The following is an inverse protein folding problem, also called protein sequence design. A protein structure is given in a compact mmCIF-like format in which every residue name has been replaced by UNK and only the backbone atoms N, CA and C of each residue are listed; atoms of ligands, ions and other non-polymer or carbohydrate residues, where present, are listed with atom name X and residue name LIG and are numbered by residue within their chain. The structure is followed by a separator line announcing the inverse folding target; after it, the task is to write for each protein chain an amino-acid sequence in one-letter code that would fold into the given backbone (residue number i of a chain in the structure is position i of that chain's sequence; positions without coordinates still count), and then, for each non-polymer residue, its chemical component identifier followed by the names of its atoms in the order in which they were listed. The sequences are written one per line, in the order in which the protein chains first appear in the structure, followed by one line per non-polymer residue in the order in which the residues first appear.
data_IF_441381694808
#
_entry.id   IF_441381694808
#
_cell.length_a   1.000
_cell.length_b   1.000
_cell.length_c   1.000
_cell.angle_alpha   90.00
_cell.angle_beta   90.00
_cell.angle_gamma   90.00
#
_symmetry.space_group_name_H-M   'P 1'
#
loop_
_entity.id
_entity.type
_entity.pdbx_description
1 polymer ?
#
# COMPACT_ATOMS: atom_id res chain seq x y z
N UNK A 1 -8.58 23.14 -16.01
CA UNK A 1 -8.45 23.11 -15.75
C UNK A 1 -8.33 22.90 -14.69
N UNK A 2 -8.65 22.91 -14.40
CA UNK A 2 -8.49 22.91 -14.18
C UNK A 2 -8.09 22.64 -12.51
N UNK A 3 -7.72 22.73 -12.91
CA UNK A 3 -7.21 22.54 -11.25
C UNK A 3 -7.92 23.23 -9.86
N UNK A 4 -8.78 23.13 -9.91
CA UNK A 4 -9.24 23.78 -9.28
C UNK A 4 -9.28 23.13 -8.53
N UNK A 5 -9.78 22.34 -7.98
CA UNK A 5 -9.67 22.75 -6.86
C UNK A 5 -8.87 21.49 -6.54
N UNK A 6 -8.68 22.23 -6.60
CA UNK A 6 -8.04 21.43 -5.74
C UNK A 6 -8.38 21.78 -4.56
N UNK A 7 -8.19 20.53 -4.24
CA UNK A 7 -8.73 20.74 -3.56
C UNK A 7 -8.42 21.82 -2.36
N UNK A 8 -9.24 22.83 -2.04
CA UNK A 8 -9.29 23.49 -1.46
C UNK A 8 -9.79 23.40 -0.29
N UNK A 9 -10.76 21.93 0.43
CA UNK A 9 -10.31 21.21 1.62
C UNK A 9 -10.55 19.62 1.06
N UNK A 10 -10.16 18.91 2.18
CA UNK A 10 -10.28 17.36 1.79
C UNK A 10 -11.14 16.89 1.62
N UNK A 11 -11.44 15.50 1.51
CA UNK A 11 -12.56 14.77 1.53
C UNK A 11 -12.58 13.95 1.89
N UNK A 12 -13.25 13.92 3.75
CA UNK A 12 -13.75 13.06 4.16
C UNK A 12 -14.58 11.85 3.60
N UNK A 13 -15.54 11.46 3.03
CA UNK A 13 -16.58 11.20 2.55
C UNK A 13 -16.11 9.81 2.12
N UNK A 14 -14.22 9.63 1.20
CA UNK A 14 -13.80 8.45 1.56
C UNK A 14 -13.43 7.98 2.42
N UNK A 15 -13.30 6.78 2.62
CA UNK A 15 -12.97 5.73 3.30
C UNK A 15 -13.08 4.34 3.83
N UNK A 16 -12.73 3.96 3.89
CA UNK A 16 -12.23 2.16 3.97
C UNK A 16 -13.13 1.95 5.36
N UNK A 17 -13.75 1.47 5.98
CA UNK A 17 -14.60 0.43 6.64
C UNK A 17 -13.74 -0.84 7.40
N UNK A 18 -13.43 -0.83 8.29
CA UNK A 18 -13.11 -1.96 8.69
C UNK A 18 -11.34 -2.56 8.89
N UNK A 19 -10.44 -1.40 8.24
CA UNK A 19 -9.33 -1.91 8.15
C UNK A 19 -8.40 -0.51 8.41
N UNK A 20 -7.65 -1.06 9.48
CA UNK A 20 -6.86 -0.06 10.11
C UNK A 20 -5.62 -0.79 10.19
N UNK A 21 -3.88 0.61 9.94
CA UNK A 21 -3.11 -0.02 9.52
C UNK A 21 -2.40 -0.55 8.53
N UNK A 22 -3.10 -0.34 7.32
CA UNK A 22 -2.97 -0.67 5.97
C UNK A 22 -2.13 0.21 5.48
N UNK A 23 -1.22 -0.47 4.33
CA UNK A 23 -0.41 0.74 3.55
C UNK A 23 -1.00 1.48 2.53
N UNK A 24 -1.12 2.94 2.62
CA UNK A 24 -2.10 3.59 1.46
C UNK A 24 -1.49 4.35 0.55
N UNK A 25 -1.83 4.54 -0.62
CA UNK A 25 -0.74 5.48 -1.86
C UNK A 25 -1.48 5.12 -3.29
N UNK A 26 -1.30 6.70 -3.54
CA UNK A 26 -1.81 7.25 -4.77
C UNK A 26 -0.42 6.65 -5.86
N UNK A 27 -1.56 5.37 -6.86
CA UNK A 27 -0.37 5.17 -7.76
C UNK A 27 -1.43 5.08 -9.08
N UNK A 28 -0.72 5.84 -9.96
CA UNK A 28 -1.72 5.82 -11.76
C UNK A 28 -2.78 6.09 -11.36
N UNK A 29 -3.24 7.33 -10.61
CA UNK A 29 -4.29 8.25 -10.78
C UNK A 29 -5.47 7.52 -9.61
N UNK A 30 -4.98 6.46 -8.97
CA UNK A 30 -5.89 5.63 -7.93
C UNK A 30 -5.44 5.54 -6.56
N UNK A 31 -5.81 5.22 -5.57
CA UNK A 31 -5.81 5.15 -4.18
C UNK A 31 -5.72 3.43 -3.28
N UNK A 32 -4.49 3.40 -3.66
CA UNK A 32 -4.35 1.47 -3.09
C UNK A 32 -4.61 2.03 -1.52
N UNK A 33 -5.04 0.90 -0.87
CA UNK A 33 -5.34 0.67 0.51
C UNK A 33 -4.88 -0.88 -0.13
N UNK A 34 -3.92 -1.29 1.21
CA UNK A 34 -2.75 -2.43 0.64
C UNK A 34 -2.84 -3.25 2.03
N UNK A 35 -3.79 -4.37 2.53
CA UNK A 35 -3.29 -4.72 3.65
C UNK A 35 -3.94 -4.68 4.86
N UNK A 36 -3.09 -4.27 6.12
CA UNK A 36 -3.68 -3.66 7.53
C UNK A 36 -4.41 -4.78 8.24
N UNK A 37 -5.44 -4.59 9.64
CA UNK A 37 -5.93 -5.73 9.69
C UNK A 37 -7.05 -5.24 10.02
N UNK A 38 -7.78 -6.12 10.50
CA UNK A 38 -9.95 -5.66 10.49
C UNK A 38 -9.81 -6.24 12.14
N UNK A 39 -10.75 -6.61 12.64
CA UNK A 39 -10.82 -6.88 14.14
C UNK A 39 -10.26 -8.01 14.90
N UNK A 40 -9.88 -8.90 13.13
CA UNK A 40 -9.23 -10.40 14.05
C UNK A 40 -8.25 -10.67 13.35
N UNK A 41 -7.45 -10.11 12.18
CA UNK A 41 -6.53 -10.84 11.26
C UNK A 41 -5.80 -9.72 10.92
N UNK A 42 -4.58 -10.30 10.44
CA UNK A 42 -3.79 -9.39 9.12
C UNK A 42 -4.74 -9.76 7.57
N UNK A 43 -5.02 -8.74 7.09
CA UNK A 43 -5.10 -8.82 5.60
C UNK A 43 -4.09 -8.76 4.61
N UNK A 44 -4.80 -9.49 3.60
CA UNK A 44 -4.20 -9.37 2.26
C UNK A 44 -4.66 -8.99 1.19
N UNK A 45 -6.03 -8.49 1.58
CA UNK A 45 -6.80 -7.42 0.31
C UNK A 45 -6.07 -6.37 0.15
N UNK A 46 -6.46 -6.20 -1.04
CA UNK A 46 -6.04 -4.82 -2.07
C UNK A 46 -7.20 -4.25 -2.34
N UNK A 47 -7.67 -3.06 -1.81
CA UNK A 47 -8.47 -2.26 -2.29
C UNK A 47 -7.97 -0.73 -2.68
N UNK A 48 -9.23 -0.66 -4.61
CA UNK A 48 -8.06 0.52 -4.88
C UNK A 48 -9.19 1.63 -5.45
N UNK A 49 -9.30 2.21 -5.10
CA UNK A 49 -10.02 3.76 -5.49
C UNK A 49 -10.08 4.47 -6.46
N UNK A 50 -10.85 4.49 -7.52
CA UNK A 50 -11.16 5.22 -8.61
C UNK A 50 -11.78 6.92 -8.10
N UNK A 51 -10.84 8.17 -8.11
CA UNK A 51 -11.25 9.07 -8.11
C UNK A 51 -12.70 10.09 -8.34
N UNK A 52 -12.41 9.43 -9.95
CA UNK A 52 -13.24 10.01 -10.94
C UNK A 52 -14.46 9.20 -11.40
N UNK A 53 -14.46 7.94 -10.56
CA UNK A 53 -15.78 7.15 -10.53
C UNK A 53 -16.35 6.91 -9.11
N UNK A 54 -15.86 7.70 -8.33
CA UNK A 54 -15.96 7.73 -6.62
C UNK A 54 -16.38 6.30 -6.68
N UNK A 55 -15.38 5.12 -6.78
CA UNK A 55 -15.86 3.61 -6.58
C UNK A 55 -14.53 2.65 -6.05
N UNK A 56 -15.04 2.14 -5.11
CA UNK A 56 -13.79 1.03 -4.79
C UNK A 56 -14.24 -0.15 -5.15
N UNK A 57 -12.79 -0.78 -5.71
CA UNK A 57 -12.65 -2.17 -6.24
C UNK A 57 -11.88 -2.76 -6.04
N UNK A 58 -12.13 -4.20 -5.56
CA UNK A 58 -10.84 -5.25 -4.86
C UNK A 58 -10.15 -5.76 -6.46
N UNK A 59 -8.78 -5.74 -6.05
CA UNK A 59 -7.62 -6.69 -6.84
C UNK A 59 -6.95 -7.63 -6.05
N UNK A 60 -5.83 -8.24 -6.85
CA UNK A 60 -5.55 -9.30 -6.70
C UNK A 60 -4.73 -9.04 -5.13
N UNK A 61 -5.18 -9.92 -4.36
CA UNK A 61 -4.74 -9.81 -2.75
C UNK A 61 -2.45 -10.21 -3.05
N UNK A 62 -2.17 -8.86 -2.02
CA UNK A 62 -0.64 -9.31 -1.70
C UNK A 62 -0.61 -10.96 -1.75
N UNK A 63 0.57 -11.22 -1.31
CA UNK A 63 1.02 -12.57 -1.40
C UNK A 63 0.85 -13.27 0.44
N UNK A 64 1.78 -12.12 0.56
CA UNK A 64 1.64 -12.07 2.61
C UNK A 64 0.49 -11.24 3.31
N UNK A 65 0.15 -11.39 4.28
CA UNK A 65 -0.93 -10.57 4.90
C UNK A 65 0.07 -10.11 5.63
N UNK A 66 -0.35 -8.49 5.68
CA UNK A 66 0.42 -7.63 6.07
C UNK A 66 -0.49 -6.37 7.15
N UNK A 67 0.08 -6.19 8.29
CA UNK A 67 -0.44 -4.80 8.43
C UNK A 67 1.10 -3.89 9.13
N UNK A 68 1.23 -2.55 9.25
CA UNK A 68 1.88 -1.74 9.02
C UNK A 68 3.03 -1.81 8.53
N UNK A 69 2.51 -2.37 7.07
CA UNK A 69 3.31 -2.23 6.31
C UNK A 69 4.30 -0.44 5.66
N UNK A 70 4.88 -0.87 5.24
CA UNK A 70 5.53 0.63 4.23
C UNK A 70 4.88 0.60 2.80
N UNK A 71 4.82 1.14 1.92
CA UNK A 71 4.33 1.50 0.25
C UNK A 71 4.81 2.54 -0.09
N UNK A 72 5.43 2.40 -1.20
CA UNK A 72 6.01 3.39 -2.40
C UNK A 72 5.77 2.95 -3.37
N UNK A 73 5.94 3.93 -4.27
CA UNK A 73 5.80 4.11 -5.39
C UNK A 73 7.13 4.60 -6.27
N UNK A 74 8.31 3.26 -6.77
CA UNK A 74 9.34 3.72 -7.10
C UNK A 74 9.72 3.19 -8.52
N UNK A 75 10.37 3.63 -9.22
CA UNK A 75 10.78 3.25 -10.70
C UNK A 75 10.00 2.95 -11.32
N UNK A 76 8.23 3.58 -11.00
CA UNK A 76 6.83 2.89 -11.69
C UNK A 76 6.57 2.26 -11.45
N UNK A 77 6.81 1.29 -9.98
CA UNK A 77 6.00 0.21 -9.41
C UNK A 77 5.65 0.59 -8.40
N UNK A 78 4.90 0.09 -7.82
CA UNK A 78 4.22 -0.08 -6.34
C UNK A 78 5.30 -0.92 -5.70
N UNK A 79 5.83 -0.52 -4.65
CA UNK A 79 6.23 -1.31 -3.12
C UNK A 79 5.55 -1.51 -2.42
N UNK A 80 5.57 -2.90 -1.77
CA UNK A 80 5.14 -3.23 -0.09
C UNK A 80 6.17 -3.76 0.73
N UNK A 81 6.11 -3.05 1.50
CA UNK A 81 7.14 -3.37 2.10
C UNK A 81 7.26 -3.72 3.65
N UNK A 82 7.85 -4.56 3.96
CA UNK A 82 7.75 -5.35 5.58
C UNK A 82 6.38 -5.65 6.17
N UNK A 83 6.27 -4.70 7.29
CA UNK A 83 5.06 -4.77 8.54
C UNK A 83 5.26 -6.22 9.46
N UNK A 84 3.89 -6.34 9.86
CA UNK A 84 3.92 -7.50 10.68
C UNK A 84 2.82 -8.50 9.91
N UNK A 85 2.79 -9.70 9.97
CA UNK A 85 1.45 -10.56 9.82
C UNK A 85 0.95 -11.22 10.67
N UNK A 86 1.23 -10.62 11.97
CA UNK A 86 0.41 -10.96 13.47
C UNK A 86 1.28 -11.35 13.99
N UNK A 87 2.32 -12.41 13.88
CA UNK A 87 3.20 -13.12 14.22
C UNK A 87 4.38 -12.19 14.66
N UNK A 88 4.83 -12.34 13.11
CA UNK A 88 6.38 -11.95 12.96
C UNK A 88 6.16 -10.72 12.61
N UNK A 89 7.11 -10.55 12.92
CA UNK A 89 7.76 -8.73 12.09
C UNK A 89 8.52 -9.34 10.56
N UNK A 90 8.32 -8.87 9.26
CA UNK A 90 8.35 -9.05 8.15
C UNK A 90 9.66 -8.20 7.43
N UNK A 91 10.45 -8.72 6.49
CA UNK A 91 11.64 -8.32 5.87
C UNK A 91 11.03 -8.56 4.53
N UNK A 92 10.09 -9.05 4.08
CA UNK A 92 9.77 -9.56 2.43
C UNK A 92 9.65 -7.65 2.15
N UNK A 93 9.57 -7.69 1.00
CA UNK A 93 8.98 -7.17 -0.08
C UNK A 93 8.23 -7.72 -1.24
N UNK A 94 7.13 -7.10 -1.66
CA UNK A 94 6.12 -7.25 -3.06
C UNK A 94 6.25 -6.39 -3.96
N UNK A 95 6.27 -6.35 -4.71
CA UNK A 95 5.85 -5.32 -5.75
C UNK A 95 4.74 -5.94 -6.71
N UNK A 96 4.14 -5.05 -6.85
CA UNK A 96 2.68 -5.10 -8.42
C UNK A 96 3.29 -4.73 -9.27
N UNK A 97 2.97 -5.72 -10.08
CA UNK A 97 2.93 -5.83 -11.29
C UNK A 97 1.84 -5.86 -12.34
N UNK A 98 2.08 -4.47 -13.18
CA UNK A 98 0.90 -3.83 -13.77
C UNK A 98 -0.29 -4.68 -15.09
N UNK A 99 1.00 -5.04 -15.46
CA UNK A 99 0.67 -5.77 -16.96
C UNK A 99 0.17 -6.83 -16.71
N UNK A 100 0.56 -7.89 -15.67
CA UNK A 100 -0.04 -9.25 -15.16
C UNK A 100 -1.06 -8.86 -13.59
N UNK A 101 -1.21 -7.73 -13.22
CA UNK A 101 -2.29 -7.38 -12.69
C UNK A 101 -2.29 -8.51 -11.29
N UNK A 102 -0.85 -8.56 -10.95
CA UNK A 102 -0.11 -9.57 -9.91
C UNK A 102 0.70 -8.83 -8.75
N UNK A 103 0.73 -9.42 -8.06
CA UNK A 103 2.03 -8.92 -7.01
C UNK A 103 2.99 -10.28 -7.34
N UNK A 104 4.18 -9.84 -7.42
CA UNK A 104 6.00 -10.42 -7.42
C UNK A 104 6.62 -10.36 -6.12
N UNK A 105 7.64 -11.23 -5.63
CA UNK A 105 8.39 -10.97 -4.49
C UNK A 105 9.31 -10.18 -5.11
N UNK A 106 9.53 -9.54 -4.17
CA UNK A 106 10.87 -8.28 -4.12
C UNK A 106 12.27 -8.51 -3.49
N UNK A 107 13.27 -7.64 -3.52
CA UNK A 107 14.24 -7.92 -2.47
C UNK A 107 13.83 -7.84 -0.85
N UNK A 108 14.22 -8.57 -0.44
CA UNK A 108 13.86 -8.27 1.43
C UNK A 108 15.20 -6.91 1.98
N UNK A 109 14.60 -6.33 2.67
CA UNK A 109 15.47 -6.33 3.82
C UNK A 109 16.38 -6.92 4.43
N UNK A 110 17.29 -6.18 4.65
CA UNK A 110 18.08 -7.52 6.14
C UNK A 110 17.59 -7.36 7.43
N UNK A 111 16.98 -6.82 7.53
CA UNK A 111 16.42 -6.81 8.91
C UNK A 111 14.56 -6.75 9.27
N UNK A 112 13.78 -7.68 9.50
CA UNK A 112 12.65 -7.55 9.59
C UNK A 112 11.97 -6.50 10.39
N UNK A 113 10.89 -5.58 9.61
CA UNK A 113 10.63 -4.20 10.51
C UNK A 113 8.75 -4.24 10.24
N UNK A 114 8.59 -4.26 11.63
CA UNK A 114 7.29 -4.24 11.56
C UNK A 114 6.85 -2.24 12.01
N UNK A 115 5.67 -2.01 11.67
CA UNK A 115 5.52 -0.56 11.42
C UNK A 115 6.57 0.37 10.64
N UNK A 116 6.84 -0.09 9.47
CA UNK A 116 7.65 0.55 8.43
C UNK A 116 7.17 1.71 7.93
N UNK A 117 8.04 2.44 7.64
CA UNK A 117 7.36 3.56 6.31
C UNK A 117 9.11 3.58 5.63
N UNK A 118 8.26 3.80 4.39
CA UNK A 118 9.24 3.73 3.39
C UNK A 118 8.78 5.58 2.19
N UNK A 119 10.27 5.86 1.65
CA UNK A 119 10.54 7.02 0.84
C UNK A 119 11.71 6.59 0.01
N UNK A 120 11.23 7.67 -0.92
CA UNK A 120 11.88 7.73 -1.75
C UNK A 120 12.91 8.90 -2.11
N UNK A 121 14.03 8.36 -2.06
CA UNK A 121 14.91 9.45 -2.46
C UNK A 121 15.77 9.61 -3.73
N UNK A 122 15.69 10.61 -4.57
CA UNK A 122 16.69 10.30 -5.82
C UNK A 122 16.46 8.30 -6.68
N UNK A 123 17.42 7.54 -6.63
CA UNK A 123 17.03 6.38 -7.14
C UNK A 123 17.20 5.31 -5.70
N UNK A 124 16.86 5.87 -4.74
CA UNK A 124 17.10 5.26 -4.11
C UNK A 124 15.49 5.04 -3.05
N UNK A 125 15.39 3.69 -2.34
CA UNK A 125 13.87 3.08 -1.51
C UNK A 125 14.86 3.11 0.05
N UNK A 126 13.88 3.89 1.01
CA UNK A 126 14.69 3.98 2.26
C UNK A 126 13.59 3.11 2.69
N UNK A 127 14.03 2.38 3.66
CA UNK A 127 12.84 2.04 4.85
C UNK A 127 13.41 2.05 6.08
N UNK A 128 12.17 2.80 7.45
CA UNK A 128 12.38 2.90 8.95
C UNK A 128 11.76 2.62 9.19
N UNK A 129 11.78 2.29 10.37
CA UNK A 129 11.01 1.69 11.25
C UNK A 129 11.62 0.30 12.47
#
# INVERSE_FOLDING_TARGET
MGGENVASKPDWSVCILGRYQAGVTAYNKLVYAIGGCDAWNCLNSVEVYNPEENLWTSIKPIITARRGCGVAVFDGKLYVVGGSDGSHSLNSTEIFDEKTQSWVVGPSMTTPRANVEVAVVGDRLYAVG
#
